data_IF_358535532566
#
_entry.id   IF_358535532566
#
_cell.length_a   1.000
_cell.length_b   1.000
_cell.length_c   1.000
_cell.angle_alpha   90.00
_cell.angle_beta   90.00
_cell.angle_gamma   90.00
#
_symmetry.space_group_name_H-M   'P 1'
#
loop_
_entity.id
_entity.type
_entity.pdbx_description
1 polymer ?
#
# COMPACT_ATOMS: atom_id res chain seq x y z
N UNK A 1 18.75 0.70 1.38
CA UNK A 1 17.19 0.29 0.75
C UNK A 1 16.85 1.42 -0.59
N UNK A 2 16.72 0.79 -1.77
CA UNK A 2 16.33 1.87 -2.48
C UNK A 2 14.68 1.77 -2.91
N UNK A 3 14.19 2.53 -2.48
CA UNK A 3 12.80 2.85 -2.61
C UNK A 3 12.57 3.44 -3.72
N UNK A 4 11.96 2.65 -4.65
CA UNK A 4 11.65 3.47 -6.24
C UNK A 4 10.19 3.28 -5.97
N UNK A 5 10.24 5.01 -6.09
CA UNK A 5 8.38 4.76 -6.16
C UNK A 5 8.68 5.24 -8.25
N UNK A 6 7.96 3.72 -8.66
CA UNK A 6 7.48 3.07 -10.06
C UNK A 6 6.09 4.15 -10.04
N UNK A 7 6.20 4.88 -11.04
CA UNK A 7 5.02 5.14 -11.74
C UNK A 7 4.31 4.23 -12.73
N UNK A 8 3.45 3.72 -12.22
CA UNK A 8 3.06 1.82 -13.18
C UNK A 8 1.66 2.92 -14.18
N UNK A 9 2.00 4.17 -14.72
CA UNK A 9 1.01 4.04 -15.72
C UNK A 9 1.33 3.71 -17.09
N UNK A 10 2.19 2.77 -17.36
CA UNK A 10 2.23 1.93 -18.25
C UNK A 10 2.14 0.48 -18.99
N UNK A 11 0.67 0.28 -17.76
CA UNK A 11 -0.26 -1.13 -18.08
C UNK A 11 -1.79 -1.03 -18.79
N UNK A 12 -1.85 -0.43 -19.10
CA UNK A 12 -3.04 0.16 -19.48
C UNK A 12 -4.02 -0.18 -20.86
N UNK A 13 -2.80 -0.47 -21.40
CA UNK A 13 -3.15 -0.79 -23.47
C UNK A 13 -3.00 -2.08 -24.08
N UNK A 14 -3.69 -2.86 -23.77
CA UNK A 14 -4.15 -3.90 -24.62
C UNK A 14 -4.88 -5.27 -23.60
N UNK A 15 -5.80 -4.89 -23.54
CA UNK A 15 -6.85 -6.16 -23.34
C UNK A 15 -8.32 -6.36 -23.60
N UNK A 16 -8.69 -5.98 -24.67
CA UNK A 16 -9.93 -6.36 -25.44
C UNK A 16 -10.10 -7.60 -25.57
N UNK A 17 -10.84 -7.98 -24.09
CA UNK A 17 -11.57 -9.17 -24.57
C UNK A 17 -12.53 -9.52 -25.14
N UNK A 18 -12.90 -10.09 -26.47
CA UNK A 18 -13.86 -10.62 -27.21
C UNK A 18 -14.45 -11.58 -26.49
N UNK A 19 -15.57 -11.43 -25.99
CA UNK A 19 -16.13 -12.83 -26.11
C UNK A 19 -16.39 -13.68 -26.80
N UNK A 20 -16.07 -14.75 -26.77
CA UNK A 20 -15.64 -16.41 -26.98
C UNK A 20 -15.96 -17.34 -26.48
N UNK A 21 -17.12 -18.06 -26.53
CA UNK A 21 -17.66 -19.49 -25.64
C UNK A 21 -16.62 -20.53 -26.43
N UNK A 22 -15.86 -21.15 -25.46
CA UNK A 22 -15.28 -22.34 -25.61
C UNK A 22 -15.05 -23.64 -25.07
N UNK A 23 -16.32 -24.41 -25.63
CA UNK A 23 -16.47 -25.73 -24.80
C UNK A 23 -15.48 -26.64 -24.75
N UNK A 24 -15.65 -27.25 -23.59
CA UNK A 24 -14.76 -28.62 -22.92
C UNK A 24 -14.71 -29.23 -23.92
N UNK A 25 -13.48 -30.03 -24.68
CA UNK A 25 -13.37 -31.34 -25.48
C UNK A 25 -13.69 -32.42 -24.59
N UNK A 26 -14.64 -32.93 -25.18
CA UNK A 26 -14.68 -34.54 -24.66
C UNK A 26 -13.78 -35.56 -25.07
N UNK A 27 -12.97 -36.54 -24.27
CA UNK A 27 -12.41 -37.81 -24.81
C UNK A 27 -13.19 -38.81 -24.88
N UNK A 28 -12.99 -39.62 -25.54
CA UNK A 28 -13.68 -41.37 -25.90
C UNK A 28 -13.36 -42.63 -25.22
N UNK A 29 -14.24 -43.00 -24.68
CA UNK A 29 -14.36 -44.49 -24.14
C UNK A 29 -13.71 -45.20 -24.64
N UNK A 30 -12.59 -46.25 -24.36
CA UNK A 30 -12.29 -47.88 -24.53
C UNK A 30 -13.66 -48.50 -24.99
N UNK A 31 -13.39 -49.66 -25.44
CA UNK A 31 -14.40 -50.78 -25.64
C UNK A 31 -13.92 -51.90 -24.74
N UNK A 32 -14.88 -52.78 -24.33
CA UNK A 32 -15.30 -53.61 -23.27
C UNK A 32 -14.34 -55.59 -24.47
N UNK A 33 -14.36 -55.78 -23.29
CA UNK A 33 -14.44 -57.67 -23.52
C UNK A 33 -13.48 -58.67 -22.52
N UNK A 34 -14.34 -59.35 -21.94
CA UNK A 34 -14.21 -60.90 -21.11
C UNK A 34 -13.40 -60.63 -19.93
N UNK A 35 -14.32 -61.21 -19.02
CA UNK A 35 -14.38 -62.11 -18.05
C UNK A 35 -13.16 -63.46 -18.04
N UNK A 36 -13.31 -64.14 -16.87
CA UNK A 36 -13.44 -64.47 -15.87
C UNK A 36 -12.35 -64.98 -14.30
N UNK A 37 -13.09 -64.74 -13.49
CA UNK A 37 -12.93 -65.41 -12.30
C UNK A 37 -11.67 -64.72 -11.47
N UNK A 38 -11.67 -64.13 -9.78
CA UNK A 38 -12.63 -65.42 -8.91
C UNK A 38 -12.83 -64.13 -7.72
N UNK A 39 -13.58 -64.43 -6.86
CA UNK A 39 -14.49 -63.65 -5.41
C UNK A 39 -13.71 -64.64 -4.37
N UNK A 40 -12.54 -63.65 -3.60
CA UNK A 40 -12.84 -64.45 -2.21
C UNK A 40 -12.01 -63.18 -1.44
N UNK A 41 -11.95 -62.58 -0.10
CA UNK A 41 -13.00 -62.66 0.45
C UNK A 41 -13.35 -61.48 1.69
N UNK A 42 -14.27 -61.41 2.69
CA UNK A 42 -13.74 -60.23 3.58
C UNK A 42 -13.12 -59.96 4.63
N UNK A 43 -12.68 -59.12 5.49
CA UNK A 43 -12.85 -59.04 6.83
C UNK A 43 -12.40 -57.36 7.13
N UNK A 44 -13.71 -56.99 7.81
CA UNK A 44 -14.00 -55.72 8.45
C UNK A 44 -12.82 -55.66 9.37
N UNK A 45 -11.73 -54.66 9.55
CA UNK A 45 -11.24 -55.08 10.94
C UNK A 45 -11.23 -53.21 11.51
N UNK A 46 -12.72 -52.76 11.91
CA UNK A 46 -12.83 -51.71 12.78
C UNK A 46 -11.86 -51.99 14.31
N UNK A 47 -11.01 -51.14 14.45
CA UNK A 47 -10.48 -51.44 15.81
C UNK A 47 -10.46 -49.30 16.07
N UNK A 48 -11.28 -49.04 15.70
CA UNK A 48 -11.16 -47.52 16.94
C UNK A 48 -11.17 -47.96 18.61
N UNK A 49 -10.15 -47.30 18.78
CA UNK A 49 -9.73 -46.80 20.51
C UNK A 49 -9.84 -45.08 20.54
N UNK A 50 -11.14 -45.47 21.82
CA UNK A 50 -11.59 -43.76 22.13
C UNK A 50 -10.65 -43.09 22.76
N UNK A 51 -9.70 -42.45 22.81
CA UNK A 51 -9.63 -41.61 23.87
C UNK A 51 -9.06 -40.04 23.91
N UNK A 52 -10.31 -39.46 23.67
CA UNK A 52 -10.23 -37.44 23.95
C UNK A 52 -9.53 -36.69 22.82
N UNK A 53 -10.15 -35.53 23.04
CA UNK A 53 -9.65 -34.71 21.95
C UNK A 53 -8.70 -33.48 21.59
N UNK A 54 -7.54 -34.02 20.33
CA UNK A 54 -6.70 -32.87 20.43
C UNK A 54 -7.32 -31.99 19.09
N UNK A 55 -7.72 -30.99 19.34
CA UNK A 55 -7.96 -29.93 18.49
C UNK A 55 -6.70 -29.73 17.82
N UNK A 56 -7.12 -29.73 16.01
CA UNK A 56 -6.12 -29.70 15.74
C UNK A 56 -6.05 -27.93 15.94
N UNK A 57 -4.62 -27.78 15.34
CA UNK A 57 -4.59 -26.00 15.17
C UNK A 57 -5.06 -26.01 13.72
N UNK A 58 -6.40 -25.03 13.82
CA UNK A 58 -6.53 -25.08 12.48
C UNK A 58 -5.52 -24.05 11.95
N UNK A 59 -4.19 -24.76 11.18
CA UNK A 59 -3.27 -23.93 10.42
C UNK A 59 -3.92 -24.23 8.91
N UNK A 60 -5.04 -23.03 8.69
CA UNK A 60 -6.00 -22.87 7.69
C UNK A 60 -5.42 -21.24 7.43
N UNK A 61 -3.97 -20.58 7.60
CA UNK A 61 -4.06 -19.43 6.61
C UNK A 61 -3.19 -20.21 5.36
N UNK A 62 -3.69 -20.95 4.48
CA UNK A 62 -3.14 -21.00 3.15
C UNK A 62 -3.61 -19.49 2.52
N UNK A 63 -2.82 -18.57 2.38
CA UNK A 63 -2.65 -17.94 1.37
C UNK A 63 -2.43 -17.82 0.25
N UNK A 64 -2.99 -17.26 -0.18
CA UNK A 64 -3.35 -17.78 -2.40
C UNK A 64 -2.38 -17.99 -2.87
N UNK A 65 -0.96 -17.78 -2.16
CA UNK A 65 0.22 -17.69 -2.93
C UNK A 65 1.30 -18.41 -1.67
N UNK A 66 1.22 -19.50 -0.95
CA UNK A 66 1.35 -20.54 -0.64
C UNK A 66 2.74 -20.02 0.41
N UNK A 67 2.57 -18.62 0.89
CA UNK A 67 3.76 -17.39 1.93
C UNK A 67 3.16 -17.91 2.95
N UNK A 68 3.78 -18.51 3.94
CA UNK A 68 3.72 -19.03 5.19
C UNK A 68 3.64 -17.52 6.74
N UNK A 69 3.61 -16.33 5.71
CA UNK A 69 3.07 -15.23 6.80
C UNK A 69 2.82 -14.08 5.99
N UNK A 70 2.15 -13.14 7.15
CA UNK A 70 1.90 -12.01 5.60
C UNK A 70 3.34 -11.04 5.57
N UNK A 71 3.31 -10.60 4.74
CA UNK A 71 4.43 -8.98 4.83
C UNK A 71 4.01 -8.30 5.70
N UNK A 72 5.17 -7.37 6.41
CA UNK A 72 4.70 -5.99 6.59
C UNK A 72 4.76 -5.13 5.80
N UNK A 73 3.71 -4.48 5.70
CA UNK A 73 3.33 -2.89 4.96
C UNK A 73 3.82 -1.98 5.18
N UNK A 74 4.49 -0.85 4.83
CA UNK A 74 5.05 0.42 5.17
C UNK A 74 4.45 1.17 4.31
N UNK A 75 3.84 2.44 4.07
CA UNK A 75 3.78 3.08 3.37
C UNK A 75 3.83 5.06 3.73
N UNK A 76 4.08 5.86 2.93
CA UNK A 76 4.00 7.18 3.49
C UNK A 76 3.44 8.04 2.23
N UNK A 77 2.07 8.82 2.65
CA UNK A 77 1.28 9.72 2.01
C UNK A 77 1.93 11.37 1.98
N UNK A 78 1.02 11.96 0.83
CA UNK A 78 1.42 13.04 0.79
C UNK A 78 0.40 14.16 0.52
N UNK A 79 0.06 15.46 0.30
CA UNK A 79 -1.06 16.07 0.23
C UNK A 79 -1.29 15.96 -1.30
N UNK A 80 -2.80 15.61 -1.57
CA UNK A 80 -3.25 15.44 -2.90
C UNK A 80 -2.67 15.81 -3.75
N UNK A 81 -2.59 17.80 -3.58
CA UNK A 81 -2.61 18.42 -4.37
C UNK A 81 -1.23 18.97 -4.60
N UNK A 82 -0.26 18.93 -3.41
CA UNK A 82 1.09 19.14 -3.73
C UNK A 82 1.61 17.77 -4.18
N UNK A 83 1.16 16.36 -4.19
CA UNK A 83 1.74 15.25 -4.87
C UNK A 83 0.96 15.75 -6.50
N UNK A 84 -0.03 15.89 -6.72
CA UNK A 84 0.01 15.90 -8.07
C UNK A 84 0.95 17.35 -9.22
N UNK A 85 1.06 18.36 -8.37
CA UNK A 85 1.55 19.26 -8.67
C UNK A 85 3.29 19.02 -9.09
N UNK A 86 3.79 18.23 -7.75
CA UNK A 86 4.81 17.81 -7.91
C UNK A 86 5.42 16.82 -9.50
N UNK A 87 4.07 15.94 -9.68
CA UNK A 87 4.09 15.02 -10.51
C UNK A 87 4.07 15.70 -11.51
N UNK A 88 3.32 16.81 -11.85
CA UNK A 88 2.99 17.65 -13.41
C UNK A 88 4.42 18.19 -13.87
N UNK A 89 5.26 19.08 -12.55
CA UNK A 89 6.82 19.22 -12.60
C UNK A 89 7.56 18.60 -12.79
N UNK A 90 7.30 17.05 -12.37
CA UNK A 90 8.54 15.88 -12.77
C UNK A 90 8.19 15.76 -13.78
N UNK A 91 7.23 15.74 -15.28
CA UNK A 91 7.03 14.86 -16.59
C UNK A 91 7.49 16.08 -17.13
N UNK A 92 7.63 17.70 -16.89
CA UNK A 92 8.11 18.52 -17.34
C UNK A 92 9.11 18.88 -17.62
N UNK A 93 10.18 19.01 -16.32
CA UNK A 93 11.38 19.24 -16.00
C UNK A 93 12.15 18.15 -15.07
N UNK A 94 12.09 16.98 -15.06
CA UNK A 94 12.43 15.71 -14.22
C UNK A 94 13.23 16.12 -12.66
N UNK A 95 13.96 15.53 -12.99
CA UNK A 95 14.67 15.32 -10.92
C UNK A 95 15.67 15.30 -11.10
N UNK A 96 16.45 15.54 -9.74
CA UNK A 96 18.04 16.16 -9.59
C UNK A 96 18.80 15.19 -9.90
N UNK A 97 18.11 13.87 -9.83
CA UNK A 97 18.58 12.11 -9.09
C UNK A 97 19.42 11.71 -10.43
N UNK A 98 18.39 11.56 -11.68
CA UNK A 98 18.71 11.46 -13.11
C UNK A 98 18.11 12.68 -14.21
N UNK A 99 19.17 13.30 -14.48
CA UNK A 99 18.63 14.04 -14.93
C UNK A 99 18.89 14.22 -16.47
N UNK A 100 20.01 13.35 -17.03
CA UNK A 100 19.50 12.72 -18.43
C UNK A 100 18.97 11.95 -18.95
N UNK A 101 17.54 11.00 -18.15
CA UNK A 101 16.12 11.05 -18.65
C UNK A 101 15.25 12.29 -19.55
N UNK A 102 15.36 12.05 -20.84
CA UNK A 102 14.28 12.42 -21.19
C UNK A 102 12.24 12.20 -20.66
N UNK A 103 11.83 13.04 -20.05
CA UNK A 103 10.52 13.22 -19.48
C UNK A 103 9.52 13.10 -20.41
N UNK A 104 8.48 12.51 -20.43
CA UNK A 104 7.47 12.04 -21.85
C UNK A 104 6.70 13.52 -22.03
N UNK A 105 6.83 14.19 -20.58
CA UNK A 105 6.24 15.62 -21.44
C UNK A 105 6.96 17.09 -21.26
N UNK A 106 8.74 16.51 -21.65
CA UNK A 106 9.93 17.62 -21.62
C UNK A 106 9.49 18.70 -22.52
N UNK A 107 9.48 19.91 -22.03
CA UNK A 107 9.59 21.18 -23.17
C UNK A 107 8.15 21.51 -23.76
N UNK A 108 7.10 21.31 -22.52
CA UNK A 108 5.76 22.13 -22.15
C UNK A 108 6.47 22.87 -21.11
N UNK A 109 6.22 24.23 -21.42
CA UNK A 109 6.47 25.23 -20.22
C UNK A 109 4.65 25.64 -19.58
N UNK A 110 3.82 25.24 -20.13
CA UNK A 110 2.78 25.12 -19.31
C UNK A 110 3.08 25.56 -17.62
N UNK A 111 2.43 26.31 -17.01
CA UNK A 111 2.45 26.37 -15.60
C UNK A 111 1.32 25.59 -15.56
N UNK A 112 0.99 25.14 -13.97
CA UNK A 112 0.20 24.21 -13.13
C UNK A 112 -1.30 24.80 -13.45
N UNK A 113 -0.98 26.57 -12.95
CA UNK A 113 -2.71 27.53 -13.09
C UNK A 113 -2.43 27.48 -14.45
N UNK A 114 -2.17 27.54 -15.67
CA UNK A 114 -2.91 27.85 -16.79
C UNK A 114 -2.85 26.18 -17.29
N UNK A 115 -2.74 25.47 -16.94
CA UNK A 115 -3.16 23.58 -17.30
C UNK A 115 -4.99 23.47 -16.59
N UNK A 116 -5.01 24.15 -15.14
CA UNK A 116 -6.11 24.11 -14.37
C UNK A 116 -7.28 25.24 -14.73
N UNK A 117 -6.30 26.48 -15.55
CA UNK A 117 -7.28 27.25 -16.07
C UNK A 117 -7.81 27.07 -17.78
N UNK A 118 -7.28 26.19 -18.30
CA UNK A 118 -7.45 25.92 -19.48
C UNK A 118 -8.32 24.08 -19.61
N UNK A 119 -8.54 23.95 -18.18
CA UNK A 119 -9.27 22.74 -18.43
C UNK A 119 -8.13 21.42 -18.54
N UNK A 120 -6.63 21.75 -18.65
CA UNK A 120 -5.42 20.46 -19.19
C UNK A 120 -6.06 18.88 -18.26
N UNK A 121 -5.59 17.85 -19.38
CA UNK A 121 -5.79 16.54 -19.17
C UNK A 121 -4.62 15.89 -17.86
N UNK A 122 -3.64 16.97 -17.90
CA UNK A 122 -2.31 16.42 -16.27
C UNK A 122 -2.95 17.21 -15.31
N UNK A 123 -4.14 18.07 -15.38
CA UNK A 123 -4.26 18.50 -14.11
C UNK A 123 -5.91 18.64 -13.34
N UNK A 124 -6.52 17.85 -14.25
CA UNK A 124 -7.78 17.30 -14.42
C UNK A 124 -8.01 16.85 -12.70
N UNK A 125 -9.25 16.96 -12.41
CA UNK A 125 -9.47 16.86 -10.61
C UNK A 125 -9.37 15.04 -10.73
N UNK A 126 -9.68 14.02 -11.65
CA UNK A 126 -9.25 12.95 -12.18
C UNK A 126 -7.78 12.55 -11.70
N UNK A 127 -7.44 13.37 -11.68
CA UNK A 127 -5.37 13.10 -11.49
C UNK A 127 -5.10 12.80 -9.95
N UNK A 128 -5.75 13.62 -9.36
CA UNK A 128 -5.72 13.51 -7.54
C UNK A 128 -6.23 12.23 -7.31
N UNK A 129 -7.19 11.21 -7.52
CA UNK A 129 -7.46 9.45 -7.64
C UNK A 129 -6.50 9.12 -7.87
N UNK A 130 -5.61 8.48 -6.78
CA UNK A 130 -4.42 7.55 -6.87
C UNK A 130 -4.01 7.27 -5.49
N UNK A 131 -3.74 7.78 -4.37
CA UNK A 131 -3.72 7.36 -3.01
C UNK A 131 -4.43 6.74 -2.66
N UNK A 132 -6.06 7.00 -2.55
CA UNK A 132 -7.14 5.79 -2.42
C UNK A 132 -6.93 4.40 -3.12
N UNK A 133 -6.88 4.55 -4.45
CA UNK A 133 -6.69 3.37 -4.88
C UNK A 133 -5.79 2.24 -4.28
N UNK A 134 -4.34 3.07 -3.99
CA UNK A 134 -3.41 2.27 -3.41
C UNK A 134 -3.31 1.34 -2.77
N UNK A 135 -4.22 2.17 -1.63
CA UNK A 135 -4.53 1.50 -0.17
C UNK A 135 -5.93 0.48 -0.28
N UNK A 136 -6.82 0.84 -1.33
CA UNK A 136 -8.03 -0.01 -1.38
C UNK A 136 -7.62 -1.07 -2.07
N UNK A 137 -6.43 -0.89 -2.84
CA UNK A 137 -6.09 -2.81 -3.29
C UNK A 137 -6.08 -2.88 -4.77
N UNK A 138 -6.93 -4.08 -5.11
CA UNK A 138 -6.98 -4.29 -6.57
C UNK A 138 -8.21 -5.05 -6.79
N UNK A 139 -8.98 -4.70 -6.45
CA UNK A 139 -10.60 -5.02 -6.36
C UNK A 139 -10.81 -4.21 -7.70
N UNK A 140 -11.84 -4.29 -8.23
CA UNK A 140 -12.53 -3.12 -9.18
C UNK A 140 -12.98 -1.80 -9.10
N UNK A 141 -13.79 -1.88 -8.09
CA UNK A 141 -14.09 -0.84 -7.16
C UNK A 141 -12.88 0.47 -6.58
N UNK A 142 -12.14 0.02 -6.70
CA UNK A 142 -10.95 0.87 -5.82
C UNK A 142 -10.50 1.81 -7.52
N UNK A 143 -11.05 1.61 -8.45
CA UNK A 143 -10.17 2.42 -9.66
C UNK A 143 -11.61 3.03 -9.93
N UNK A 144 -12.66 2.95 -9.36
CA UNK A 144 -13.50 3.88 -10.03
C UNK A 144 -13.72 4.88 -9.41
N UNK A 145 -13.22 6.00 -10.12
CA UNK A 145 -12.64 7.27 -9.62
C UNK A 145 -13.83 8.04 -8.33
N UNK A 146 -13.74 8.60 -7.17
CA UNK A 146 -14.95 9.25 -6.42
C UNK A 146 -16.10 8.09 -5.99
N UNK A 147 -15.66 6.62 -5.49
CA UNK A 147 -16.11 6.07 -4.82
C UNK A 147 -15.58 5.84 -3.75
N UNK A 148 -17.30 5.97 -2.92
CA UNK A 148 -17.11 6.47 -1.43
C UNK A 148 -16.79 4.80 -0.71
N UNK A 149 -17.05 3.57 -1.14
CA UNK A 149 -16.57 2.43 -1.02
C UNK A 149 -15.23 2.10 -0.90
N UNK A 150 -14.30 2.91 -2.12
CA UNK A 150 -13.10 2.93 -2.29
C UNK A 150 -12.15 3.46 -0.90
N UNK A 151 -13.19 4.52 -0.64
CA UNK A 151 -12.24 5.35 0.11
C UNK A 151 -12.17 4.56 2.29
N UNK A 152 -13.47 4.31 2.05
CA UNK A 152 -13.30 3.38 3.90
C UNK A 152 -12.53 2.35 3.39
N UNK A 153 -12.77 1.51 2.27
CA UNK A 153 -12.03 0.01 1.93
C UNK A 153 -10.33 0.75 2.18
N UNK A 154 -10.16 1.74 2.14
CA UNK A 154 -8.69 2.29 2.05
C UNK A 154 -8.58 2.55 3.33
N UNK A 155 -9.02 3.83 3.89
CA UNK A 155 -8.92 3.76 5.48
C UNK A 155 -8.70 2.26 6.25
N UNK A 156 -9.76 1.26 6.19
CA UNK A 156 -10.09 -0.15 6.58
C UNK A 156 -8.62 -0.87 6.75
N UNK A 157 -7.71 -0.73 5.22
CA UNK A 157 -6.74 -1.09 4.81
C UNK A 157 -5.69 -0.79 5.83
N UNK A 158 -5.50 0.72 5.74
CA UNK A 158 -4.47 1.21 6.29
C UNK A 158 -4.43 1.27 7.97
N UNK A 159 -5.71 0.87 8.77
CA UNK A 159 -5.31 0.76 9.64
C UNK A 159 -5.24 -0.97 9.94
N UNK A 160 -5.50 -1.82 9.23
CA UNK A 160 -5.78 -3.33 9.27
C UNK A 160 -4.66 -4.00 8.77
N UNK A 161 -3.59 -3.69 7.84
CA UNK A 161 -3.06 -4.82 7.08
C UNK A 161 -1.43 -3.70 7.23
N UNK A 162 -1.64 -2.44 7.20
CA UNK A 162 -0.03 -1.42 7.37
C UNK A 162 0.38 -1.65 9.17
N UNK A 163 1.72 -1.69 9.10
CA UNK A 163 2.13 -1.32 10.47
C UNK A 163 2.04 0.03 10.99
N UNK A 164 3.02 0.97 9.75
CA UNK A 164 2.78 2.20 9.43
C UNK A 164 2.67 2.86 8.61
N UNK A 165 1.69 4.28 8.16
CA UNK A 165 1.71 5.08 7.23
C UNK A 165 2.24 6.46 7.93
N UNK A 166 3.47 7.12 7.25
CA UNK A 166 4.13 8.04 7.52
C UNK A 166 3.19 9.35 6.48
N UNK A 167 3.14 10.58 7.19
CA UNK A 167 2.93 12.03 5.40
C UNK A 167 4.64 12.38 5.51
N UNK A 168 4.62 12.71 4.04
CA UNK A 168 6.16 13.14 3.54
C UNK A 168 6.51 14.59 4.11
N UNK A 169 5.63 14.93 5.03
CA UNK A 169 5.94 16.34 5.57
C UNK A 169 6.52 15.88 7.07
N UNK A 170 6.40 14.84 7.57
CA UNK A 170 6.95 14.43 9.03
C UNK A 170 7.56 13.22 8.84
N UNK A 171 8.18 12.99 7.61
CA UNK A 171 8.90 11.98 6.77
C UNK A 171 10.56 11.20 8.28
N UNK A 172 10.84 12.63 8.97
CA UNK A 172 12.02 11.98 9.77
C UNK A 172 11.48 11.25 11.28
N UNK A 173 9.79 11.73 11.50
CA UNK A 173 9.22 11.22 12.79
C UNK A 173 9.10 10.13 12.11
N UNK A 174 8.38 9.16 10.68
CA UNK A 174 8.18 8.10 10.29
C UNK A 174 9.22 7.16 10.63
N UNK A 175 10.71 7.87 9.89
CA UNK A 175 11.95 7.12 10.24
C UNK A 175 12.06 6.47 11.89
N UNK A 176 12.06 7.29 12.17
CA UNK A 176 12.78 6.99 13.83
C UNK A 176 11.58 6.29 14.31
N UNK A 177 9.98 6.08 13.99
CA UNK A 177 9.24 5.49 14.60
C UNK A 177 9.79 4.04 13.75
N UNK A 178 10.33 4.10 12.98
CA UNK A 178 10.61 2.51 12.07
C UNK A 178 11.88 1.80 12.29
N UNK A 179 12.55 2.92 12.90
CA UNK A 179 14.13 2.30 13.44
C UNK A 179 13.98 1.71 14.76
N UNK A 180 12.86 1.96 15.75
CA UNK A 180 12.35 1.71 17.05
C UNK A 180 11.42 0.27 16.98
N UNK A 181 10.91 0.51 16.14
CA UNK A 181 9.66 -0.69 16.21
C UNK A 181 10.26 -1.79 15.17
N UNK A 182 11.26 -1.16 14.18
CA UNK A 182 11.62 -2.81 13.41
C UNK A 182 13.40 -2.18 13.11
N UNK A 183 14.30 -2.50 14.37
CA UNK A 183 15.36 -2.26 14.63
C UNK A 183 16.29 -3.05 13.05
N UNK A 184 15.90 -4.22 13.33
CA UNK A 184 16.76 -4.89 12.03
C UNK A 184 16.73 -4.35 10.87
N UNK A 185 15.98 -3.65 10.59
CA UNK A 185 16.10 -3.10 9.15
C UNK A 185 16.43 -1.65 9.17
N UNK A 186 15.89 -1.16 10.32
CA UNK A 186 16.14 0.48 10.20
C UNK A 186 17.18 0.79 11.44
N UNK A 187 17.94 0.34 11.90
CA UNK A 187 19.05 0.74 13.31
C UNK A 187 19.95 1.68 11.93
N UNK A 188 20.43 2.71 12.59
CA UNK A 188 21.37 3.79 12.58
C UNK A 188 19.99 4.60 11.06
N UNK A 189 19.37 4.62 11.39
CA UNK A 189 18.14 5.12 9.71
C UNK A 189 18.15 6.62 10.08
N UNK A 190 17.83 7.28 11.59
CA UNK A 190 17.39 8.38 11.88
C UNK A 190 18.56 9.46 11.88
N UNK A 191 19.76 8.86 12.44
CA UNK A 191 21.05 9.46 12.02
C UNK A 191 21.67 9.90 10.83
N UNK A 192 21.65 8.56 10.12
CA UNK A 192 21.29 8.84 8.23
C UNK A 192 21.02 9.80 7.51
N UNK A 193 19.54 10.04 8.37
CA UNK A 193 18.59 10.57 7.36
C UNK A 193 19.18 12.46 7.62
N UNK A 194 19.45 12.48 9.25
CA UNK A 194 20.05 13.84 10.09
C UNK A 194 21.29 14.05 9.10
N UNK A 195 22.03 13.06 8.96
CA UNK A 195 23.70 13.44 8.66
C UNK A 195 23.89 13.75 7.27
N UNK A 196 22.72 12.74 6.11
CA UNK A 196 23.75 12.40 5.40
C UNK A 196 22.98 13.38 4.62
N UNK A 197 23.94 13.26 3.22
CA UNK A 197 24.08 14.57 2.13
C UNK A 197 22.24 13.83 1.00
N UNK A 198 21.90 12.79 1.15
CA UNK A 198 20.79 12.16 0.31
C UNK A 198 19.51 12.02 1.27
N UNK A 199 19.07 12.38 1.98
CA UNK A 199 18.05 12.77 2.83
C UNK A 199 16.78 13.56 1.59
N UNK A 200 17.15 14.18 0.98
CA UNK A 200 16.54 14.54 0.16
C UNK A 200 16.54 14.55 -1.19
N UNK A 201 16.29 13.20 -1.94
CA UNK A 201 16.49 13.13 -3.27
C UNK A 201 15.81 13.35 -4.33
N UNK A 202 15.69 13.16 -5.34
CA UNK A 202 14.72 12.99 -7.05
C UNK A 202 13.91 14.51 -6.50
N UNK A 203 14.55 15.88 -6.11
CA UNK A 203 13.72 17.30 -6.30
C UNK A 203 13.31 17.68 -7.82
N UNK A 204 12.26 17.88 -7.61
CA UNK A 204 11.91 18.28 -9.10
C UNK A 204 12.60 19.62 -9.23
N UNK A 205 12.67 19.95 -10.33
CA UNK A 205 14.06 20.71 -10.56
C UNK A 205 13.50 22.23 -10.83
N UNK A 206 12.36 22.28 -11.30
CA UNK A 206 11.42 23.73 -11.19
C UNK A 206 9.90 23.44 -10.87
N UNK A 207 9.75 23.67 -9.76
CA UNK A 207 8.57 24.14 -9.15
C UNK A 207 7.89 25.30 -9.04
N UNK A 208 6.55 25.93 -9.67
CA UNK A 208 6.35 26.78 -9.48
C UNK A 208 5.07 26.71 -8.12
N UNK A 209 4.75 27.98 -7.25
CA UNK A 209 3.61 28.40 -6.27
C UNK A 209 2.53 27.91 -7.05
N UNK A 210 1.63 27.81 -6.58
CA UNK A 210 0.21 27.44 -7.00
C UNK A 210 -0.24 28.76 -6.74
N UNK A 211 -1.31 29.84 -7.57
CA UNK A 211 -2.25 30.58 -7.49
C UNK A 211 -3.52 30.07 -6.12
N UNK A 212 -4.08 31.18 -5.14
CA UNK A 212 -5.26 30.56 -4.27
C UNK A 212 -6.62 30.15 -5.16
N UNK A 213 -6.23 30.75 -6.30
CA UNK A 213 -7.44 30.55 -7.05
C UNK A 213 -7.61 28.90 -7.63
N UNK A 214 -6.26 28.59 -8.20
CA UNK A 214 -6.08 27.07 -8.59
C UNK A 214 -6.21 26.26 -7.55
N UNK A 215 -5.65 26.50 -6.60
CA UNK A 215 -5.85 25.66 -5.16
C UNK A 215 -7.62 25.66 -4.55
N UNK A 216 -8.59 26.41 -4.74
CA UNK A 216 -9.76 27.11 -4.59
C UNK A 216 -10.71 26.01 -5.23
N UNK A 217 -10.34 25.59 -6.72
CA UNK A 217 -10.96 25.37 -7.85
C UNK A 217 -10.77 24.07 -7.41
N UNK A 218 -9.77 23.82 -7.24
CA UNK A 218 -9.05 22.06 -6.96
C UNK A 218 -10.23 21.90 -5.72
N UNK A 219 -10.10 22.60 -4.88
CA UNK A 219 -11.20 22.35 -3.71
C UNK A 219 -12.33 21.71 -3.59
N UNK A 220 -13.23 22.71 -4.51
CA UNK A 220 -14.33 22.25 -5.14
C UNK A 220 -14.67 21.21 -5.37
N UNK A 221 -13.85 20.43 -6.26
CA UNK A 221 -13.82 19.00 -6.30
C UNK A 221 -14.40 17.97 -5.33
N UNK A 222 -15.51 16.84 -5.64
CA UNK A 222 -15.44 15.56 -4.45
C UNK A 222 -14.44 14.83 -4.74
N UNK A 223 -13.44 14.87 -5.76
CA UNK A 223 -12.65 13.64 -6.00
C UNK A 223 -11.29 14.24 -4.78
N UNK A 224 -11.11 15.17 -5.10
CA UNK A 224 -10.40 16.28 -4.10
C UNK A 224 -10.87 16.00 -2.37
N UNK A 225 -12.07 16.53 -2.15
CA UNK A 225 -12.25 16.38 -0.92
C UNK A 225 -12.17 14.43 -0.80
N UNK A 226 -12.62 13.81 -1.28
CA UNK A 226 -12.43 12.22 -0.72
C UNK A 226 -10.95 11.67 -0.28
N UNK A 227 -9.88 12.34 -1.51
CA UNK A 227 -8.45 12.33 -1.54
C UNK A 227 -8.03 12.99 -0.08
N UNK A 228 -8.75 14.29 0.43
CA UNK A 228 -8.25 14.65 1.22
C UNK A 228 -8.82 14.54 2.74
N UNK A 229 -9.50 13.75 2.63
CA UNK A 229 -10.26 13.31 3.97
C UNK A 229 -9.55 12.14 4.43
N UNK A 230 -9.11 11.14 3.28
CA UNK A 230 -7.73 10.06 3.45
C UNK A 230 -6.46 10.80 3.68
N UNK A 231 -6.26 11.67 3.74
CA UNK A 231 -4.90 12.18 4.21
C UNK A 231 -5.11 12.25 5.03
N UNK A 232 -5.86 13.63 5.36
CA UNK A 232 -6.25 13.87 7.28
C UNK A 232 -6.37 12.86 7.90
N UNK A 233 -7.14 11.54 7.57
CA UNK A 233 -7.21 10.26 8.38
C UNK A 233 -5.74 9.71 8.74
N UNK A 234 -5.04 9.34 7.72
CA UNK A 234 -3.69 9.13 7.14
C UNK A 234 -2.85 9.66 8.58
N UNK A 235 -2.76 10.93 8.18
CA UNK A 235 -1.86 12.00 9.11
C UNK A 235 -2.55 12.01 10.52
N UNK A 236 -3.65 12.48 11.29
CA UNK A 236 -4.50 11.58 12.34
C UNK A 236 -4.06 10.56 12.98
N UNK A 237 -4.09 9.61 12.45
CA UNK A 237 -3.89 8.12 12.46
C UNK A 237 -2.03 8.45 13.02
N UNK A 238 -0.87 8.54 11.97
CA UNK A 238 0.45 8.98 12.33
C UNK A 238 1.01 9.64 13.28
N UNK A 239 0.22 10.84 13.69
CA UNK A 239 0.52 11.60 14.63
C UNK A 239 -0.67 11.46 16.15
N UNK A 240 -1.33 10.53 16.01
CA UNK A 240 -1.53 9.42 16.93
C UNK A 240 -0.94 8.06 17.70
N UNK A 241 0.05 7.55 16.31
CA UNK A 241 0.77 6.49 17.11
C UNK A 241 2.30 7.42 17.30
N UNK A 242 2.40 8.44 16.45
CA UNK A 242 3.57 9.53 17.49
C UNK A 242 3.51 9.49 19.01
N UNK A 243 2.31 10.56 19.32
CA UNK A 243 2.13 10.66 20.40
C UNK A 243 2.15 9.44 21.27
N UNK A 244 1.86 8.58 20.92
CA UNK A 244 2.18 7.32 21.75
C UNK A 244 3.34 6.62 21.71
N UNK A 245 4.40 6.25 20.99
CA UNK A 245 5.40 6.10 21.08
C UNK A 245 6.57 6.92 20.99
N UNK A 246 6.97 7.99 21.01
CA UNK A 246 7.75 9.01 21.67
C UNK A 246 7.44 9.89 22.56
N UNK A 247 8.40 10.51 23.32
CA UNK A 247 8.62 11.20 24.02
C UNK A 247 9.15 12.47 23.57
N UNK A 248 8.88 13.40 23.96
CA UNK A 248 9.85 14.89 23.43
C UNK A 248 10.87 15.40 24.67
N UNK A 249 11.75 15.40 24.89
CA UNK A 249 12.83 15.81 25.93
C UNK A 249 13.72 16.80 25.09
N UNK A 250 13.87 17.74 25.42
CA UNK A 250 15.05 18.68 24.94
C UNK A 250 14.46 19.12 23.44
N UNK A 251 13.54 19.00 22.71
CA UNK A 251 13.57 18.88 21.57
C UNK A 251 13.89 17.69 20.78
N UNK A 252 14.38 16.79 21.04
CA UNK A 252 14.57 15.69 20.82
C UNK A 252 13.71 15.21 20.75
N UNK A 253 13.07 13.89 20.23
CA UNK A 253 12.30 12.75 20.03
C UNK A 253 12.70 11.63 20.56
N UNK A 254 12.46 10.69 21.93
CA UNK A 254 13.14 9.34 22.28
C UNK A 254 12.33 8.08 22.23
N UNK A 255 12.13 7.14 21.89
CA UNK A 255 11.17 6.07 21.49
C UNK A 255 10.97 5.89 23.31
N UNK A 256 9.53 5.41 23.78
CA UNK A 256 9.43 4.67 24.83
C UNK A 256 9.65 4.23 25.46
N UNK A 257 10.08 3.46 26.46
CA UNK A 257 10.41 2.58 26.76
C UNK A 257 9.36 1.71 27.18
N UNK A 258 9.63 0.14 27.04
CA UNK A 258 8.32 -0.82 27.66
C UNK A 258 7.90 -0.23 28.46
N UNK A 259 6.43 -0.06 28.37
CA UNK A 259 5.31 0.27 29.47
C UNK A 259 4.56 -0.86 29.60
N UNK A 260 4.59 -2.35 29.56
CA UNK A 260 3.87 -3.61 30.14
C UNK A 260 4.81 -4.15 30.83
N UNK A 261 4.51 -5.07 31.56
CA UNK A 261 5.29 -6.58 31.83
C UNK A 261 4.34 -7.42 32.30
N UNK A 262 4.41 -8.32 32.08
CA UNK A 262 3.76 -9.84 32.48
C UNK A 262 3.60 -9.89 34.32
N UNK A 263 2.66 -10.00 34.86
CA UNK A 263 2.75 -10.70 35.82
C UNK A 263 1.67 -11.72 35.70
N UNK A 264 1.63 -12.04 37.57
CA UNK A 264 0.50 -13.24 37.89
C UNK A 264 0.86 -13.94 36.59
N UNK A 265 1.80 -14.51 36.43
CA UNK A 265 2.07 -15.63 35.41
C UNK A 265 1.56 -17.23 36.64
N UNK A 266 0.57 -18.12 36.37
CA UNK A 266 0.07 -18.86 36.81
C UNK A 266 -0.20 -20.19 36.09
N UNK A 267 0.40 -21.83 36.45
CA UNK A 267 0.53 -21.87 38.09
C UNK A 267 1.94 -21.95 38.52
N UNK A 268 2.47 -21.24 39.55
CA UNK A 268 3.39 -21.37 40.12
C UNK A 268 3.35 -22.60 41.16
N UNK A 269 4.12 -23.60 40.70
CA UNK A 269 4.35 -25.34 41.17
C UNK A 269 5.67 -25.54 41.14
N UNK A 270 6.34 -25.48 41.86
CA UNK A 270 7.46 -25.85 42.13
C UNK A 270 8.70 -27.15 41.47
#
# INVERSE_FOLDING_TARGET
MKISWGSYHHWQKKTTWSSSTTECPKRPAPPSLTSPTTCVGRTVSTSCTSTRPKTTPSCLYRTRYGVKAKPMYINVVRDPIERLVSYYYFLRFGDDYRPGLRRRKQGDKKTFDECVSSGGSDCAPEKLWLQIPFFCGHHSECWNVGSRWALEKAKYNLVNEYLLVGVTEELEDFIMILEAALPRFFKGATDLYRTGKKSHLRKTTEKKPLTKETITKLQQSNIWKMENEFYEFALEQFQFVRAHAVREKDGELYVLAQSFFYEKIYPKVN
#
